data_IF_756930429727
#
_entry.id   IF_756930429727
#
_cell.length_a   1.000
_cell.length_b   1.000
_cell.length_c   1.000
_cell.angle_alpha   90.00
_cell.angle_beta   90.00
_cell.angle_gamma   90.00
#
_symmetry.space_group_name_H-M   'P 1'
#
loop_
_entity.id
_entity.type
_entity.pdbx_description
1 polymer ?
#
# COMPACT_ATOMS: atom_id res chain seq x y z
N UNK A 1 -1.31 1.11 12.64
CA UNK A 1 -2.54 0.76 13.82
C UNK A 1 -2.49 -0.41 14.65
N UNK A 2 -1.52 -0.40 16.07
CA UNK A 2 -1.21 -1.36 16.61
C UNK A 2 -2.65 -2.15 17.35
N UNK A 3 -3.09 -1.48 17.95
CA UNK A 3 -4.33 -1.56 19.13
C UNK A 3 -5.62 -1.77 18.08
N UNK A 4 -6.20 -1.07 17.04
CA UNK A 4 -6.83 -1.86 15.82
C UNK A 4 -7.06 -3.62 15.78
N UNK A 5 -5.64 -3.46 15.06
CA UNK A 5 -5.00 -4.94 14.63
C UNK A 5 -5.39 -5.63 15.69
N UNK A 6 -4.81 -5.73 17.05
CA UNK A 6 -4.82 -6.74 17.93
C UNK A 6 -6.05 -6.94 18.37
N UNK A 7 -6.92 -6.23 18.62
CA UNK A 7 -8.62 -6.16 19.10
C UNK A 7 -9.10 -7.13 17.75
N UNK A 8 -8.91 -6.97 16.61
CA UNK A 8 -9.78 -7.35 15.51
C UNK A 8 -8.57 -8.99 15.35
N UNK A 9 -7.86 -9.12 15.54
CA UNK A 9 -7.09 -10.56 15.36
C UNK A 9 -7.48 -11.28 16.94
N UNK A 10 -7.56 -10.56 17.99
CA UNK A 10 -8.62 -11.22 18.91
C UNK A 10 -9.93 -12.19 18.36
N UNK A 11 -10.71 -10.69 18.01
CA UNK A 11 -12.06 -11.19 17.62
C UNK A 11 -11.86 -12.36 15.91
N UNK A 12 -11.06 -12.47 15.61
CA UNK A 12 -10.98 -13.03 14.45
C UNK A 12 -11.20 -12.61 13.44
N UNK A 13 -11.72 -11.06 13.34
CA UNK A 13 -11.75 -10.22 12.37
C UNK A 13 -10.34 -9.81 11.43
N UNK A 14 -10.26 -10.42 9.70
CA UNK A 14 -9.46 -9.69 9.49
C UNK A 14 -9.82 -8.06 8.79
N UNK A 15 -8.96 -7.05 8.96
CA UNK A 15 -8.65 -6.15 8.55
C UNK A 15 -8.24 -5.62 7.12
N UNK A 16 -8.71 -5.02 5.80
CA UNK A 16 -8.30 -4.55 4.82
C UNK A 16 -7.72 -3.19 5.05
N UNK A 17 -6.76 -2.98 4.59
CA UNK A 17 -6.02 -1.80 4.90
C UNK A 17 -5.75 -0.89 3.50
N UNK A 18 -5.51 0.44 3.57
CA UNK A 18 -5.51 0.98 2.14
C UNK A 18 -4.09 1.16 1.66
N UNK A 19 -3.00 0.81 2.48
CA UNK A 19 -1.59 0.98 2.33
C UNK A 19 -0.74 -0.21 2.87
N UNK A 20 0.30 -0.33 1.81
CA UNK A 20 1.04 -1.32 2.40
C UNK A 20 1.61 -1.62 4.00
N UNK A 21 2.04 0.04 4.89
CA UNK A 21 2.25 0.39 6.06
C UNK A 21 1.39 -0.22 7.07
N UNK A 22 0.21 0.31 6.63
CA UNK A 22 -0.83 -0.69 7.89
C UNK A 22 -0.91 -1.70 7.55
N UNK A 23 -0.62 -2.43 6.08
CA UNK A 23 -0.45 -4.19 6.34
C UNK A 23 0.77 -4.74 7.79
N UNK A 24 1.86 -3.73 7.19
CA UNK A 24 2.90 -4.04 8.12
C UNK A 24 2.87 -4.28 9.73
N UNK A 25 1.32 -2.92 9.72
CA UNK A 25 1.29 -2.39 11.65
C UNK A 25 0.04 -3.37 11.81
N UNK A 26 -0.63 -4.92 11.01
CA UNK A 26 -1.04 -5.77 11.34
C UNK A 26 -2.38 -5.68 11.21
N UNK A 27 -2.57 -4.99 9.33
CA UNK A 27 -4.07 -5.15 8.80
C UNK A 27 -3.54 -6.49 8.02
N UNK A 28 -4.48 -7.33 7.74
CA UNK A 28 -4.47 -8.51 6.92
C UNK A 28 -3.63 -8.05 4.97
N UNK A 29 -4.14 -7.60 4.58
CA UNK A 29 -4.14 -7.15 2.93
C UNK A 29 -4.66 -5.92 2.81
N UNK A 30 -3.76 -5.35 1.42
CA UNK A 30 -4.16 -4.08 0.44
C UNK A 30 -4.24 -4.93 -0.75
N UNK A 31 -4.73 -4.32 -1.90
CA UNK A 31 -4.29 -3.88 -3.15
C UNK A 31 -4.18 -2.45 -3.39
N UNK A 32 -2.86 -2.00 -2.96
CA UNK A 32 -2.45 -0.81 -2.52
C UNK A 32 -1.79 -0.25 -3.82
N UNK A 33 -1.08 1.09 -3.84
CA UNK A 33 -0.45 1.66 -4.85
C UNK A 33 0.98 1.75 -4.01
N UNK A 34 1.84 1.36 -5.45
CA UNK A 34 3.05 1.12 -4.84
C UNK A 34 3.82 2.44 -4.51
N UNK A 35 4.22 2.98 -3.42
CA UNK A 35 4.69 4.29 -3.20
C UNK A 35 5.90 4.42 -3.68
N UNK A 36 6.67 3.39 -3.81
CA UNK A 36 8.21 3.74 -4.61
C UNK A 36 7.93 3.83 -6.15
N UNK A 37 6.94 3.76 -6.50
CA UNK A 37 6.56 3.78 -8.13
C UNK A 37 5.94 5.64 -8.52
N UNK A 38 5.02 5.03 -7.34
CA UNK A 38 4.67 7.04 -7.35
C UNK A 38 5.60 7.91 -6.47
N UNK A 39 6.45 7.79 -6.13
CA UNK A 39 7.33 8.54 -6.03
C UNK A 39 8.42 8.68 -7.23
N UNK A 40 9.01 7.52 -7.96
CA UNK A 40 9.33 7.95 -9.31
C UNK A 40 8.71 9.00 -10.52
N UNK A 41 7.38 8.80 -10.22
CA UNK A 41 6.56 9.63 -11.39
C UNK A 41 6.56 10.58 -10.61
N UNK A 42 6.38 11.01 -9.46
CA UNK A 42 6.43 12.55 -9.05
C UNK A 42 7.93 13.21 -9.25
N UNK A 43 9.06 12.11 -9.20
CA UNK A 43 9.84 13.01 -9.46
C UNK A 43 10.59 13.06 -10.87
N UNK A 44 9.75 12.47 -12.02
CA UNK A 44 9.88 12.74 -13.01
C UNK A 44 8.84 14.11 -13.88
N UNK A 45 7.91 14.64 -12.77
CA UNK A 45 7.06 15.55 -12.61
C UNK A 45 7.83 16.69 -12.36
N UNK A 46 8.60 16.66 -11.55
CA UNK A 46 9.79 17.39 -10.73
C UNK A 46 10.44 17.70 -11.65
N UNK A 47 11.37 17.17 -12.19
CA UNK A 47 12.61 17.10 -12.99
C UNK A 47 11.54 17.52 -14.56
N UNK A 48 10.75 18.05 -15.06
CA UNK A 48 9.84 18.70 -15.90
C UNK A 48 9.80 20.18 -15.15
N UNK A 49 9.89 20.15 -13.95
CA UNK A 49 9.57 21.47 -13.52
C UNK A 49 11.02 22.20 -13.93
N UNK A 50 11.71 21.78 -13.08
CA UNK A 50 13.33 22.54 -12.78
C UNK A 50 13.66 22.28 -14.17
N UNK A 51 13.16 21.76 -15.35
CA UNK A 51 13.41 22.13 -16.86
C UNK A 51 12.79 23.28 -16.82
N UNK A 52 12.07 23.82 -16.51
CA UNK A 52 11.27 24.96 -17.24
C UNK A 52 10.27 24.58 -17.56
N UNK A 53 9.49 23.73 -17.51
CA UNK A 53 8.09 23.53 -18.15
C UNK A 53 7.03 24.04 -16.98
N UNK A 54 5.97 24.98 -17.47
CA UNK A 54 4.67 25.98 -16.13
C UNK A 54 4.02 24.17 -15.52
N UNK A 55 3.83 24.92 -14.41
CA UNK A 55 2.90 23.33 -13.82
C UNK A 55 1.94 23.31 -14.19
N UNK A 56 0.80 24.83 -14.90
CA UNK A 56 -0.23 24.31 -15.50
C UNK A 56 -0.45 23.60 -16.74
N UNK A 57 1.25 23.44 -17.26
CA UNK A 57 1.08 21.92 -18.35
C UNK A 57 1.19 20.91 -18.09
N UNK A 58 1.80 20.73 -16.77
CA UNK A 58 1.92 19.32 -16.33
C UNK A 58 0.42 18.63 -15.65
N UNK A 59 -0.11 17.84 -16.27
CA UNK A 59 -1.31 17.09 -16.20
C UNK A 59 -1.19 16.42 -14.75
N UNK A 60 -2.36 16.37 -14.10
CA UNK A 60 -2.51 14.84 -12.84
C UNK A 60 -2.13 13.72 -13.38
N UNK A 61 -1.70 13.13 -12.58
CA UNK A 61 -1.10 11.46 -13.30
C UNK A 61 -1.70 10.74 -12.41
N UNK A 62 -2.56 9.41 -12.75
CA UNK A 62 -2.96 8.63 -11.18
C UNK A 62 -2.48 7.30 -11.98
N UNK A 63 -1.75 6.67 -10.93
CA UNK A 63 -1.45 5.64 -10.69
C UNK A 63 -2.48 4.21 -11.22
N UNK A 64 -1.90 3.30 -12.26
CA UNK A 64 -2.63 2.27 -12.48
C UNK A 64 -1.68 0.89 -12.34
N UNK A 65 -0.82 0.87 -11.56
CA UNK A 65 -0.38 -0.12 -11.29
C UNK A 65 -0.24 0.11 -9.51
N UNK A 66 -0.98 -1.32 -9.23
CA UNK A 66 -1.84 -1.46 -7.89
C UNK A 66 -0.48 -3.11 -7.19
N UNK A 67 -0.24 -3.05 -6.48
CA UNK A 67 0.12 -4.18 -5.72
C UNK A 67 -0.62 -5.13 -4.50
N UNK A 68 -0.49 -6.10 -5.15
CA UNK A 68 -1.22 -7.02 -3.56
C UNK A 68 -0.16 -7.51 -2.75
N UNK A 69 -0.55 -7.24 -1.26
CA UNK A 69 0.46 -6.99 -0.34
C UNK A 69 -0.28 -7.91 1.26
N UNK A 70 0.00 -9.08 1.50
CA UNK A 70 -0.27 -9.73 2.82
C UNK A 70 0.44 -9.95 3.93
N UNK A 71 -0.09 -9.70 5.03
CA UNK A 71 0.49 -9.80 6.55
C UNK A 71 0.88 -11.50 6.74
N UNK A 72 2.29 -11.94 6.43
CA UNK A 72 1.87 -13.56 6.90
C UNK A 72 1.47 -13.74 8.37
N UNK A 73 2.18 -13.14 9.02
CA UNK A 73 2.00 -13.29 10.71
C UNK A 73 0.37 -12.68 11.44
N UNK A 74 -0.01 -11.82 10.74
CA UNK A 74 -1.24 -11.71 11.00
C UNK A 74 -2.58 -12.51 10.22
N UNK A 75 -2.00 -13.44 9.00
CA UNK A 75 -2.85 -14.41 8.27
C UNK A 75 -2.12 -15.64 9.07
N UNK A 76 -1.73 -15.90 9.74
CA UNK A 76 -1.18 -17.05 10.59
C UNK A 76 -2.30 -16.75 12.01
N UNK A 77 -2.13 -15.83 12.94
CA UNK A 77 -3.10 -15.29 13.93
C UNK A 77 -4.16 -15.65 13.20
N UNK A 78 -5.01 -15.58 12.72
CA UNK A 78 -6.34 -15.64 11.69
C UNK A 78 -6.55 -17.07 11.50
N UNK A 79 -5.27 -17.34 11.23
CA UNK A 79 -5.62 -19.22 10.22
C UNK A 79 -5.75 -18.91 8.82
N UNK A 80 -5.49 -18.21 8.21
CA UNK A 80 -5.84 -17.62 7.04
C UNK A 80 -4.75 -18.25 6.22
N UNK A 81 -4.69 -18.55 4.72
CA UNK A 81 -3.61 -18.97 3.73
C UNK A 81 -3.40 -17.73 2.97
N UNK A 82 -2.62 -17.33 3.09
CA UNK A 82 -2.21 -15.99 1.85
C UNK A 82 -0.90 -16.47 0.89
N UNK A 83 -0.57 -18.04 1.25
CA UNK A 83 0.77 -18.25 0.23
C UNK A 83 0.88 -17.48 -1.21
N UNK A 84 -0.21 -17.70 -1.91
CA UNK A 84 -0.53 -17.24 -3.20
C UNK A 84 0.15 -15.97 -3.40
N UNK A 85 0.11 -14.85 -1.96
CA UNK A 85 0.19 -13.68 -2.50
C UNK A 85 1.52 -13.37 -1.47
N UNK A 86 1.97 -14.20 -1.46
CA UNK A 86 3.42 -14.06 -0.34
C UNK A 86 4.72 -13.91 -1.33
N UNK A 87 4.68 -12.77 -2.37
CA UNK A 87 6.24 -12.31 -2.98
C UNK A 87 7.06 -12.25 -2.23
#
# INVERSE_FOLDING_TARGET
MPNLAQIAIDAKLPVYVAADSMVNDGGLATVGVNYTQLGKQTAQMAAKVLSGTAVADIPVQVLTQYSTVANKDTAAALGIDVSKYSN
#
